data_IF_589827506995
#
_entry.id   IF_589827506995
#
_cell.length_a   1.000
_cell.length_b   1.000
_cell.length_c   1.000
_cell.angle_alpha   90.00
_cell.angle_beta   90.00
_cell.angle_gamma   90.00
#
_symmetry.space_group_name_H-M   'P 1'
#
loop_
_entity.id
_entity.type
_entity.pdbx_description
1 polymer ?
#
# COMPACT_ATOMS: atom_id res chain seq x y z
N UNK A 1 13.91 -7.69 21.29
CA UNK A 1 13.96 -6.11 20.98
C UNK A 1 13.32 -5.96 19.77
N UNK A 2 13.17 -6.67 18.76
CA UNK A 2 12.55 -5.54 17.81
C UNK A 2 10.65 -5.76 17.91
N UNK A 3 10.63 -5.98 18.79
CA UNK A 3 8.95 -5.87 19.34
C UNK A 3 8.91 -4.32 20.17
N UNK A 4 9.84 -3.52 20.28
CA UNK A 4 9.94 -2.55 20.76
C UNK A 4 10.02 -1.47 19.60
N UNK A 5 9.21 -0.13 19.44
CA UNK A 5 9.83 0.62 18.91
C UNK A 5 11.22 0.97 18.50
N UNK A 6 11.76 1.75 19.88
CA UNK A 6 13.01 1.58 19.91
C UNK A 6 13.86 0.66 19.38
N UNK A 7 13.43 -0.37 19.05
CA UNK A 7 14.14 -2.24 18.67
C UNK A 7 14.75 -1.61 16.97
N UNK A 8 13.51 -1.20 16.84
CA UNK A 8 13.87 -1.21 14.72
C UNK A 8 14.49 -0.25 14.38
N UNK A 9 14.97 0.41 15.36
CA UNK A 9 15.61 1.52 15.14
C UNK A 9 17.43 1.63 15.43
N UNK A 10 17.14 0.44 16.18
CA UNK A 10 18.55 0.00 16.93
C UNK A 10 19.55 -0.46 15.43
N UNK A 11 20.41 0.03 15.47
CA UNK A 11 21.93 0.03 14.04
C UNK A 11 21.60 -1.61 14.03
N UNK A 12 21.50 -2.10 12.66
CA UNK A 12 21.48 -3.25 12.41
C UNK A 12 20.12 -4.15 12.11
N UNK A 13 19.72 -3.50 13.29
CA UNK A 13 18.20 -4.15 13.19
C UNK A 13 17.07 -4.17 12.03
N UNK A 14 17.11 -2.73 11.75
CA UNK A 14 15.55 -2.05 11.11
C UNK A 14 16.72 -1.10 9.82
N UNK A 15 16.12 -0.81 8.88
CA UNK A 15 16.60 0.14 8.15
C UNK A 15 14.95 1.13 7.63
N UNK A 16 14.88 2.36 7.56
CA UNK A 16 14.18 3.07 7.43
C UNK A 16 14.22 3.38 6.14
N UNK A 17 12.89 3.73 5.38
CA UNK A 17 12.46 3.39 4.02
C UNK A 17 11.31 4.50 3.75
N UNK A 18 11.67 5.06 2.71
CA UNK A 18 10.91 6.12 2.23
C UNK A 18 9.06 4.99 1.46
N UNK A 19 9.00 5.84 0.52
CA UNK A 19 7.79 5.30 -0.33
C UNK A 19 8.36 5.27 -1.57
N UNK A 20 8.98 6.24 -2.13
CA UNK A 20 9.97 6.12 -3.71
C UNK A 20 10.68 4.60 -3.27
N UNK A 21 11.55 5.31 -2.17
CA UNK A 21 12.28 3.46 -2.34
C UNK A 21 11.84 2.42 -1.87
N UNK A 22 11.00 2.16 -1.40
CA UNK A 22 10.36 0.71 -1.65
C UNK A 22 9.57 0.57 -2.85
N UNK A 23 8.89 1.16 -3.59
CA UNK A 23 8.90 0.73 -5.08
C UNK A 23 10.02 1.20 -5.50
N UNK A 24 10.69 1.45 -5.90
CA UNK A 24 12.39 1.37 -6.76
C UNK A 24 12.94 0.06 -6.27
N UNK A 25 12.91 -0.27 -5.28
CA UNK A 25 13.50 -1.53 -4.60
C UNK A 25 12.39 -2.70 -4.67
N UNK A 26 10.64 -2.62 -5.48
CA UNK A 26 9.93 -3.27 -5.86
C UNK A 26 9.32 -4.01 -4.44
N UNK A 27 9.44 -3.69 -3.42
CA UNK A 27 9.46 -3.83 -1.82
C UNK A 27 7.62 -4.68 -2.11
N UNK A 28 7.08 -5.58 -1.65
CA UNK A 28 5.59 -6.10 -1.48
C UNK A 28 5.97 -6.31 0.12
N UNK A 29 4.68 -6.18 0.74
CA UNK A 29 4.34 -6.51 1.55
C UNK A 29 2.95 -7.18 1.86
N UNK A 30 3.22 -8.93 2.21
CA UNK A 30 2.24 -9.64 2.04
C UNK A 30 1.64 -10.35 3.51
N UNK A 31 2.01 -9.05 4.64
CA UNK A 31 1.63 -9.96 5.68
C UNK A 31 1.58 -8.24 6.64
N UNK A 32 0.54 -8.14 7.70
CA UNK A 32 1.05 -6.86 8.32
C UNK A 32 0.80 -7.61 10.14
N UNK A 33 1.55 -7.34 11.11
CA UNK A 33 1.83 -7.21 12.31
C UNK A 33 1.14 -5.74 12.97
N UNK A 34 0.07 -5.78 13.67
CA UNK A 34 0.24 -4.66 14.58
C UNK A 34 -0.12 -4.93 16.01
N UNK A 35 0.06 -4.05 16.80
CA UNK A 35 -0.25 -4.22 17.99
C UNK A 35 -1.44 -3.13 18.37
N UNK A 36 -1.88 -3.30 19.52
CA UNK A 36 -2.88 -2.24 19.84
C UNK A 36 -3.60 -1.93 21.54
N UNK A 37 -4.36 -1.18 22.04
CA UNK A 37 -3.99 -1.27 23.23
C UNK A 37 -5.36 -2.06 24.13
N UNK A 38 -6.24 -2.23 23.04
CA UNK A 38 -7.42 -2.77 23.35
C UNK A 38 -8.18 -3.79 22.10
N UNK A 39 -8.76 -4.91 21.95
CA UNK A 39 -9.01 -6.07 20.98
C UNK A 39 -10.01 -6.67 21.62
N UNK A 40 -11.60 -6.89 20.58
CA UNK A 40 -12.22 -7.79 21.14
C UNK A 40 -12.04 -9.02 20.24
N UNK A 41 -12.39 -9.69 21.08
CA UNK A 41 -12.46 -11.79 20.62
C UNK A 41 -12.90 -11.56 19.18
N UNK A 42 -13.19 -10.30 18.34
CA UNK A 42 -13.68 -10.60 17.09
C UNK A 42 -12.69 -9.93 16.04
N UNK A 43 -11.30 -9.44 17.11
CA UNK A 43 -10.24 -9.43 15.60
C UNK A 43 -10.94 -7.36 15.67
N UNK A 44 -11.53 -6.97 16.07
CA UNK A 44 -11.82 -5.24 16.04
C UNK A 44 -10.92 -4.67 17.14
N UNK A 45 -10.55 -3.84 16.80
CA UNK A 45 -9.57 -3.06 17.33
C UNK A 45 -10.68 -2.05 18.10
N UNK A 46 -10.61 -1.90 19.44
CA UNK A 46 -12.03 -1.31 20.19
C UNK A 46 -11.16 0.07 20.59
N UNK A 47 -9.82 0.22 20.85
CA UNK A 47 -9.20 1.79 21.21
C UNK A 47 -7.31 1.33 20.49
N UNK A 48 -8.15 2.04 19.16
CA UNK A 48 -6.69 2.26 18.59
C UNK A 48 -6.69 4.01 19.05
N UNK A 49 -5.23 4.34 19.37
CA UNK A 49 -5.20 5.91 19.19
C UNK A 49 -5.44 6.78 18.35
N UNK A 50 -4.42 7.33 17.40
CA UNK A 50 -5.00 7.96 16.22
C UNK A 50 -4.73 6.87 15.14
N UNK A 51 -5.73 6.77 14.18
CA UNK A 51 -5.80 5.75 13.56
C UNK A 51 -4.44 5.91 12.14
N UNK A 52 -3.49 5.73 12.83
CA UNK A 52 -2.18 5.48 11.99
C UNK A 52 -1.83 4.22 11.06
N UNK A 53 -2.57 3.28 11.68
CA UNK A 53 -2.21 1.62 10.62
C UNK A 53 -3.08 1.89 9.43
N UNK A 54 -4.76 2.37 9.85
CA UNK A 54 -5.14 2.47 8.47
C UNK A 54 -4.67 3.78 7.47
N UNK A 55 -3.76 4.56 8.01
CA UNK A 55 -3.33 5.66 7.23
C UNK A 55 -2.30 4.98 6.74
N UNK A 56 -1.37 4.36 7.14
CA UNK A 56 -0.51 3.14 6.82
C UNK A 56 -0.89 2.09 5.52
N UNK A 57 -2.11 1.62 5.87
CA UNK A 57 -2.73 0.71 4.83
C UNK A 57 -2.88 0.95 4.09
N UNK A 58 -3.78 2.40 3.78
CA UNK A 58 -3.85 3.24 2.88
C UNK A 58 -2.87 3.38 1.64
N UNK A 59 -1.79 4.16 2.61
CA UNK A 59 -0.42 4.87 1.66
C UNK A 59 0.03 3.23 0.88
N UNK A 60 0.30 2.20 1.60
CA UNK A 60 0.43 1.04 1.19
C UNK A 60 -0.14 0.30 -0.14
N UNK A 61 -1.35 0.22 -0.04
CA UNK A 61 -2.15 -0.23 -1.25
C UNK A 61 -2.12 1.48 -2.57
N UNK A 62 -2.34 2.31 -2.17
CA UNK A 62 -1.98 3.56 -3.05
C UNK A 62 -0.59 3.23 -3.98
N UNK A 63 0.04 2.93 -3.24
CA UNK A 63 1.71 2.74 -3.81
C UNK A 63 1.52 0.99 -4.47
N UNK A 64 0.70 0.50 -4.33
CA UNK A 64 0.50 -1.40 -4.56
C UNK A 64 2.09 -1.49 -4.26
N UNK A 65 2.32 -1.47 -3.13
CA UNK A 65 3.34 -1.72 -1.88
C UNK A 65 2.78 -3.11 -0.89
N UNK A 66 1.32 -3.07 -0.85
CA UNK A 66 1.04 -3.78 -0.13
C UNK A 66 -0.21 -4.43 -0.91
N UNK A 67 -0.46 -6.02 -0.41
CA UNK A 67 -1.08 -7.12 -1.51
C UNK A 67 -2.60 -6.50 -1.06
N UNK A 68 -3.50 -6.60 -1.63
CA UNK A 68 -4.68 -6.32 -2.06
C UNK A 68 -5.69 -7.24 -0.45
N UNK A 69 -5.15 -8.67 -0.65
CA UNK A 69 -5.66 -9.56 0.43
C UNK A 69 -4.22 -9.47 1.50
N UNK A 70 -3.82 -9.16 1.93
CA UNK A 70 -2.28 -9.22 3.04
C UNK A 70 -3.24 -9.39 4.24
N UNK A 71 -3.07 -10.65 4.70
CA UNK A 71 -3.76 -11.06 6.68
C UNK A 71 -3.07 -10.10 7.17
N UNK A 72 -3.79 -9.33 8.07
CA UNK A 72 -3.24 -8.67 9.82
C UNK A 72 -3.61 -9.60 10.79
N UNK A 73 -2.44 -9.36 11.34
CA UNK A 73 -2.73 -10.35 12.70
C UNK A 73 -1.82 -9.16 13.60
N UNK A 74 -3.16 -8.94 14.52
CA UNK A 74 -3.27 -8.15 15.79
C UNK A 74 -2.26 -9.17 17.62
N UNK A 75 -1.30 -8.69 17.52
CA UNK A 75 -0.58 -9.37 18.69
C UNK A 75 -1.26 -8.27 20.01
N UNK A 76 -1.29 -9.36 21.05
CA UNK A 76 -1.88 -8.56 22.35
C UNK A 76 -1.05 -9.37 23.66
N UNK A 77 -1.58 -9.17 24.65
CA UNK A 77 -1.78 -9.91 26.00
C UNK A 77 -2.69 -10.07 26.17
N UNK A 78 -3.59 -11.38 27.02
CA UNK A 78 -4.62 -11.76 27.38
C UNK A 78 -5.22 -11.05 27.87
N UNK A 79 -5.12 -9.76 28.97
CA UNK A 79 -6.00 -8.79 29.63
C UNK A 79 -6.17 -7.16 28.53
N UNK A 80 -5.62 -7.60 27.29
CA UNK A 80 -5.85 -6.52 26.17
C UNK A 80 -7.10 -6.80 25.07
N UNK A 81 -7.27 -7.97 25.56
CA UNK A 81 -8.51 -8.94 24.75
C UNK A 81 -9.68 -8.91 25.61
N UNK A 82 -10.90 -8.39 24.99
CA UNK A 82 -11.96 -8.11 25.41
C UNK A 82 -12.92 -9.14 25.33
N UNK A 83 -14.07 -10.36 25.78
CA UNK A 83 -14.65 -10.86 25.35
C UNK A 83 -16.00 -9.67 25.85
N UNK A 84 -16.43 -9.30 25.21
CA UNK A 84 -17.96 -8.55 25.33
C UNK A 84 -18.95 -9.13 25.51
N UNK A 85 -18.97 -10.77 25.05
CA UNK A 85 -20.48 -11.83 25.62
C UNK A 85 -20.26 -12.01 27.18
N UNK A 86 -19.43 -12.40 27.70
CA UNK A 86 -18.50 -12.33 29.18
C UNK A 86 -19.00 -11.42 29.73
N UNK A 87 -18.33 -10.26 29.38
CA UNK A 87 -18.76 -8.99 30.42
C UNK A 87 -20.29 -8.88 29.92
N UNK A 88 -20.92 -8.95 29.32
CA UNK A 88 -22.26 -8.58 29.08
C UNK A 88 -22.53 -7.36 28.60
N UNK A 89 -21.86 -7.08 27.95
CA UNK A 89 -21.75 -5.38 26.93
C UNK A 89 -22.25 -5.94 25.79
N UNK A 90 -22.60 -4.64 25.03
CA UNK A 90 -23.28 -5.00 23.43
C UNK A 90 -21.96 -5.11 22.89
N UNK A 91 -21.96 -5.84 21.62
CA UNK A 91 -20.95 -6.22 21.14
C UNK A 91 -20.55 -5.05 20.11
N UNK A 92 -19.85 -4.89 19.88
CA UNK A 92 -18.57 -3.90 18.88
C UNK A 92 -18.10 -4.23 17.78
N UNK A 93 -19.54 -4.35 17.14
CA UNK A 93 -18.97 -4.69 15.55
C UNK A 93 -18.81 -3.08 14.77
N UNK A 94 -17.33 -2.56 14.12
CA UNK A 94 -16.96 -1.52 13.33
C UNK A 94 -17.87 -1.81 11.90
N UNK A 95 -17.96 -0.73 11.65
CA UNK A 95 -18.96 -0.60 10.17
C UNK A 95 -18.20 0.68 9.80
N UNK A 96 -17.01 1.79 10.15
CA UNK A 96 -16.19 2.46 9.70
C UNK A 96 -15.68 2.12 8.91
N UNK A 97 -15.29 3.48 7.55
CA UNK A 97 -15.42 3.05 6.33
C UNK A 97 -13.49 3.44 6.39
N UNK A 98 -12.99 2.27 6.01
CA UNK A 98 -11.59 2.72 6.28
C UNK A 98 -10.57 1.82 7.20
N UNK A 99 -11.64 1.46 7.87
CA UNK A 99 -11.11 0.40 9.09
C UNK A 99 -10.52 -0.98 8.87
N UNK A 100 -9.31 -1.38 9.05
CA UNK A 100 -8.23 -2.36 8.66
C UNK A 100 -8.80 -3.33 10.13
N UNK A 101 -9.37 -4.66 9.84
CA UNK A 101 -9.77 -5.56 10.53
C UNK A 101 -8.62 -6.22 10.75
N UNK A 102 -8.57 -7.18 11.57
CA UNK A 102 -7.49 -8.37 12.08
C UNK A 102 -7.86 -9.85 11.58
N UNK A 103 -7.08 -10.56 11.16
CA UNK A 103 -7.67 -11.82 10.74
C UNK A 103 -7.57 -12.67 12.06
N UNK A 104 -6.68 -12.60 12.80
CA UNK A 104 -6.01 -12.99 13.77
C UNK A 104 -5.80 -12.00 15.10
N UNK A 105 -6.56 -12.46 16.26
CA UNK A 105 -5.75 -12.31 17.37
C UNK A 105 -4.77 -13.24 17.97
N UNK A 106 -3.66 -12.69 18.44
CA UNK A 106 -2.92 -13.73 18.66
C UNK A 106 -2.17 -13.20 20.43
N UNK A 107 -2.30 -13.80 21.43
CA UNK A 107 -1.94 -13.88 22.39
C UNK A 107 -1.00 -14.85 23.08
N UNK A 108 -0.19 -14.78 24.52
CA UNK A 108 0.89 -15.62 24.99
C UNK A 108 -0.70 -17.12 25.22
N UNK A 109 -1.44 -17.42 25.04
CA UNK A 109 -2.15 -18.34 25.98
C UNK A 109 -3.04 -18.48 24.69
N UNK A 110 -3.88 -17.82 23.62
CA UNK A 110 -4.78 -18.64 22.58
C UNK A 110 -4.26 -17.40 21.24
N UNK A 111 -4.74 -18.45 20.11
CA UNK A 111 -5.13 -17.88 19.16
C UNK A 111 -6.12 -18.07 18.81
N UNK A 112 -7.09 -16.85 17.95
CA UNK A 112 -8.41 -16.33 17.46
C UNK A 112 -8.34 -16.11 15.85
N UNK A 113 -8.96 -16.76 15.09
CA UNK A 113 -8.72 -16.48 13.69
C UNK A 113 -10.12 -15.76 13.20
N UNK A 114 -10.20 -14.98 12.59
CA UNK A 114 -11.56 -13.81 12.53
C UNK A 114 -11.94 -14.12 11.02
N UNK A 115 -12.99 -15.01 10.72
CA UNK A 115 -12.84 -15.75 9.07
C UNK A 115 -13.90 -14.69 8.28
N UNK A 116 -13.82 -13.48 8.82
CA UNK A 116 -14.94 -12.22 7.73
C UNK A 116 -13.80 -11.06 8.10
N UNK A 117 -12.73 -11.25 8.91
CA UNK A 117 -12.21 -9.62 8.86
C UNK A 117 -12.41 -8.53 7.42
N UNK A 118 -12.88 -7.34 7.60
CA UNK A 118 -12.91 -6.03 6.78
C UNK A 118 -11.96 -5.15 6.63
N UNK A 119 -11.62 -5.25 5.20
CA UNK A 119 -10.24 -4.12 5.08
C UNK A 119 -10.45 -3.28 3.97
N UNK A 120 -9.89 -2.08 3.79
CA UNK A 120 -10.65 -1.33 2.74
C UNK A 120 -9.68 -1.53 1.89
N UNK A 121 -9.75 -1.46 -0.25
CA UNK A 121 -9.34 -1.89 -0.97
C UNK A 121 -8.65 -0.49 -1.68
N UNK A 122 -9.09 0.58 -1.04
CA UNK A 122 -9.11 2.17 -1.38
C UNK A 122 -7.76 2.52 -0.87
N UNK A 123 -6.88 3.48 -1.99
CA UNK A 123 -5.68 4.14 -1.38
C UNK A 123 -6.44 5.39 -0.46
N UNK A 124 -5.66 6.22 -0.47
CA UNK A 124 -5.66 7.60 0.21
C UNK A 124 -6.70 8.28 -1.00
N UNK A 125 -7.71 9.09 0.13
CA UNK A 125 -8.54 10.26 -0.28
C UNK A 125 -7.82 11.29 0.63
N UNK A 126 -7.63 12.21 -0.12
CA UNK A 126 -6.82 13.48 0.51
C UNK A 126 -7.63 14.53 1.00
N UNK A 127 -8.64 14.50 0.06
CA UNK A 127 -9.67 15.19 0.96
C UNK A 127 -10.73 15.19 1.95
N UNK A 128 -10.41 13.81 2.34
CA UNK A 128 -11.15 13.39 3.96
C UNK A 128 -9.75 13.54 5.27
N UNK A 129 -8.62 13.70 4.90
CA UNK A 129 -7.16 13.49 5.29
C UNK A 129 -7.09 14.42 6.20
N UNK A 130 -6.92 14.79 7.53
CA UNK A 130 -6.50 15.71 8.46
C UNK A 130 -5.67 17.10 7.84
N UNK A 131 -5.60 18.13 7.90
CA UNK A 131 -4.85 19.29 7.26
C UNK A 131 -3.63 19.23 7.87
N UNK A 132 -3.84 19.01 9.58
CA UNK A 132 -2.41 18.78 10.43
C UNK A 132 -1.46 18.00 10.14
N UNK A 133 -2.37 16.59 10.45
CA UNK A 133 -1.80 15.74 9.74
C UNK A 133 -0.77 15.47 8.45
N UNK A 134 -1.45 16.10 7.59
CA UNK A 134 -0.86 16.02 5.98
C UNK A 134 0.74 16.58 6.27
N UNK A 135 0.32 17.95 7.37
CA UNK A 135 1.37 19.03 7.64
C UNK A 135 2.60 18.34 8.33
N UNK A 136 2.66 16.90 9.22
CA UNK A 136 3.00 16.53 9.75
C UNK A 136 3.71 15.35 9.64
N UNK A 137 2.89 14.82 8.65
CA UNK A 137 3.44 13.08 8.51
C UNK A 137 4.06 13.25 7.22
N UNK A 138 5.85 12.97 7.36
CA UNK A 138 6.44 12.76 6.14
C UNK A 138 6.15 11.99 5.01
N UNK A 139 5.55 10.65 5.06
CA UNK A 139 5.07 9.75 4.50
C UNK A 139 3.79 10.13 3.77
N UNK A 140 3.30 10.96 4.15
CA UNK A 140 1.75 11.20 3.81
C UNK A 140 2.48 12.08 2.57
N UNK A 141 2.92 13.39 2.96
CA UNK A 141 3.85 14.33 1.99
C UNK A 141 4.27 13.60 0.55
N UNK A 142 4.90 12.61 1.02
CA UNK A 142 5.95 12.29 0.02
C UNK A 142 4.64 11.46 -1.04
N UNK A 143 3.72 10.54 -0.44
CA UNK A 143 2.37 10.11 -1.31
C UNK A 143 1.98 11.11 -2.19
N UNK A 144 1.40 12.41 -1.50
CA UNK A 144 1.16 13.58 -2.23
C UNK A 144 1.61 13.93 -3.21
N UNK A 145 2.47 14.25 -3.46
CA UNK A 145 4.05 14.54 -3.82
C UNK A 145 4.17 13.79 -5.16
N UNK A 146 3.79 12.53 -5.19
CA UNK A 146 4.24 11.18 -6.08
C UNK A 146 2.99 11.12 -6.96
N UNK A 147 1.58 11.17 -6.54
CA UNK A 147 0.56 11.57 -7.32
C UNK A 147 0.43 12.94 -7.89
N UNK A 148 0.79 13.85 -7.18
CA UNK A 148 0.80 14.95 -7.96
C UNK A 148 1.95 14.88 -9.18
N UNK A 149 2.89 14.40 -9.00
CA UNK A 149 3.64 14.23 -10.22
C UNK A 149 3.39 13.26 -11.34
N UNK A 150 2.77 11.96 -10.62
CA UNK A 150 2.05 10.96 -11.74
C UNK A 150 1.06 11.46 -12.59
N UNK A 151 0.06 12.45 -11.45
CA UNK A 151 -0.75 13.23 -12.58
C UNK A 151 -0.27 14.40 -13.30
N UNK A 152 0.52 15.45 -13.25
CA UNK A 152 1.27 15.84 -14.29
C UNK A 152 1.77 15.32 -15.10
N UNK A 153 2.66 14.19 -14.98
CA UNK A 153 3.18 13.45 -16.25
C UNK A 153 1.99 13.04 -16.73
N UNK A 154 1.11 12.19 -16.54
CA UNK A 154 -0.01 11.97 -17.17
C UNK A 154 -0.85 13.04 -17.99
N UNK A 155 -0.97 14.39 -17.74
CA UNK A 155 -1.81 15.39 -18.03
C UNK A 155 -0.94 15.91 -19.24
N UNK A 156 0.51 15.95 -19.27
CA UNK A 156 1.34 16.55 -19.96
C UNK A 156 2.06 15.36 -20.89
N UNK A 157 1.29 14.16 -20.97
CA UNK A 157 1.43 13.44 -22.07
C UNK A 157 3.27 12.52 -21.92
N UNK A 158 3.81 12.22 -20.74
CA UNK A 158 5.01 12.11 -20.98
C UNK A 158 5.07 10.67 -20.71
N UNK A 159 3.96 10.02 -20.24
CA UNK A 159 3.90 8.63 -19.82
C UNK A 159 3.67 8.16 -21.68
N UNK A 160 4.30 7.49 -22.10
CA UNK A 160 4.92 6.96 -23.52
C UNK A 160 3.53 5.63 -23.45
N UNK A 161 2.32 6.12 -24.35
CA UNK A 161 0.98 4.83 -24.45
C UNK A 161 2.57 3.90 -24.85
N UNK A 162 2.50 2.73 -24.47
CA UNK A 162 2.95 1.63 -25.35
C UNK A 162 3.20 2.07 -26.84
N UNK A 163 4.56 1.92 -27.35
CA UNK A 163 4.46 2.40 -28.56
C UNK A 163 3.91 1.00 -29.17
N UNK A 164 2.97 0.76 -29.43
CA UNK A 164 2.42 -0.22 -30.09
C UNK A 164 3.54 -1.19 -31.22
N UNK A 165 4.18 -1.85 -31.00
CA UNK A 165 5.16 -2.44 -31.86
C UNK A 165 4.80 -2.11 -33.52
N UNK A 166 5.73 -1.11 -33.83
CA UNK A 166 5.34 0.02 -35.26
C UNK A 166 5.33 -1.23 -36.11
N UNK A 167 4.08 -1.14 -36.91
CA UNK A 167 3.12 -2.65 -37.68
C UNK A 167 4.59 -2.75 -38.88
N UNK A 168 5.23 -3.99 -38.99
CA UNK A 168 6.16 -4.09 -39.80
C UNK A 168 5.71 -3.46 -41.05
N UNK A 169 6.47 -2.80 -41.84
CA UNK A 169 6.11 -1.95 -42.65
C UNK A 169 5.49 -2.49 -44.19
N UNK A 170 4.12 -2.57 -44.81
CA UNK A 170 3.57 -3.06 -45.30
C UNK A 170 4.29 -3.21 -46.98
N UNK A 171 3.37 -4.20 -48.10
CA UNK A 171 4.65 -4.68 -48.88
C UNK A 171 4.63 -3.49 -49.97
N UNK A 172 3.97 -2.37 -50.06
CA UNK A 172 4.24 -1.36 -50.64
C UNK A 172 5.32 -0.24 -50.09
N UNK A 173 5.19 -0.18 -48.64
CA UNK A 173 6.39 0.81 -48.51
C UNK A 173 7.68 -0.11 -47.99
N UNK A 174 7.40 -1.18 -47.66
CA UNK A 174 8.81 -2.41 -48.51
C UNK A 174 9.44 -1.93 -49.89
N UNK A 175 8.68 -2.04 -50.86
CA UNK A 175 8.49 -1.25 -52.46
C UNK A 175 9.29 -0.29 -52.23
N UNK A 176 8.71 0.68 -51.68
CA UNK A 176 9.25 2.05 -51.84
C UNK A 176 10.80 2.40 -51.17
N UNK A 177 10.88 1.53 -50.22
CA UNK A 177 12.61 1.77 -49.65
C UNK A 177 13.55 1.15 -50.06
N UNK A 178 12.86 -0.22 -50.82
CA UNK A 178 13.88 -0.42 -52.10
C UNK A 178 14.01 0.27 -53.33
N UNK A 179 13.03 0.87 -53.73
CA UNK A 179 13.62 1.83 -54.68
C UNK A 179 14.57 2.80 -54.18
N UNK A 180 13.91 3.66 -53.03
CA UNK A 180 15.08 4.46 -52.56
C UNK A 180 16.66 3.95 -52.25
N UNK A 181 16.50 3.08 -51.87
CA UNK A 181 17.94 2.74 -51.43
C UNK A 181 18.91 2.27 -52.77
N UNK A 182 18.25 1.65 -54.03
CA UNK A 182 18.56 1.68 -55.40
C UNK A 182 18.82 2.92 -55.78
N UNK A 183 18.08 4.01 -55.52
CA UNK A 183 18.27 5.50 -56.45
C UNK A 183 19.69 5.38 -55.50
N UNK A 184 19.92 5.84 -53.97
CA UNK A 184 21.02 5.91 -53.40
C UNK A 184 22.02 5.22 -53.38
N UNK A 185 21.88 3.92 -53.82
CA UNK A 185 22.98 3.56 -54.62
C UNK A 185 23.50 3.88 -56.11
N UNK A 186 22.33 4.28 -56.92
CA UNK A 186 22.92 4.97 -58.11
C UNK A 186 23.87 6.13 -57.94
N UNK A 187 23.51 7.08 -57.37
CA UNK A 187 24.16 8.06 -57.20
C UNK A 187 25.44 8.41 -56.19
N UNK A 188 25.86 7.11 -55.50
CA UNK A 188 27.06 6.82 -55.45
C UNK A 188 28.62 6.70 -56.10
N UNK A 189 28.40 6.22 -57.11
CA UNK A 189 28.89 5.81 -58.37
C UNK A 189 29.10 6.97 -59.38
#
# INVERSE_FOLDING_TARGET
MAACLDGMEKPGIGRPVTLAQMRDESVKVDLCVTGGLVFNAQGVTIWEGHNLFEVQWAMLQDMKILREKAPVVAVAHGCQVVDEVELGAEKVTSDIQGEVQSDWVVTPDATVEIAAAKKPTSGIDFDTVDPEGLLNIPPLQELRGIRMMEQIMQRDGFVSKEEKPEAAPTEDEQLGISIVEKLMQSFKS
#
